data_IF_205150085338
#
_entry.id   IF_205150085338
#
_cell.length_a   1.000
_cell.length_b   1.000
_cell.length_c   1.000
_cell.angle_alpha   90.00
_cell.angle_beta   90.00
_cell.angle_gamma   90.00
#
_symmetry.space_group_name_H-M   'P 1'
#
loop_
_entity.id
_entity.type
_entity.pdbx_description
1 polymer ?
2 water ?
#
# COMPACT_ATOMS: atom_id res chain seq x y z
N UNK A 1 -2.60 -29.98 -29.45
CA UNK A 1 -1.91 -28.73 -29.04
C UNK A 1 -2.01 -28.43 -27.54
N UNK A 2 -1.05 -27.66 -27.02
CA UNK A 2 -1.14 -27.19 -25.64
C UNK A 2 -2.46 -26.43 -25.45
N UNK A 3 -2.97 -26.53 -24.23
CA UNK A 3 -4.18 -25.83 -23.86
C UNK A 3 -3.97 -24.33 -23.75
N UNK A 4 -5.06 -23.64 -23.46
CA UNK A 4 -5.00 -22.21 -23.27
C UNK A 4 -4.13 -21.81 -22.07
N UNK A 5 -3.58 -20.60 -22.13
CA UNK A 5 -2.99 -20.00 -20.95
C UNK A 5 -3.96 -20.11 -19.77
N UNK A 6 -3.37 -20.30 -18.59
CA UNK A 6 -4.12 -20.40 -17.35
C UNK A 6 -4.77 -19.10 -16.91
N UNK A 7 -5.57 -19.16 -15.86
CA UNK A 7 -6.21 -17.96 -15.34
C UNK A 7 -5.17 -16.92 -14.94
N UNK A 8 -5.53 -15.64 -15.03
CA UNK A 8 -4.67 -14.65 -14.40
C UNK A 8 -4.53 -14.95 -12.91
N UNK A 9 -3.37 -14.57 -12.40
CA UNK A 9 -3.08 -14.72 -10.99
C UNK A 9 -3.94 -13.84 -10.10
N UNK A 10 -3.87 -14.12 -8.80
CA UNK A 10 -4.63 -13.32 -7.86
C UNK A 10 -3.98 -11.95 -7.66
N UNK A 11 -4.74 -11.01 -7.11
CA UNK A 11 -4.16 -9.75 -6.71
C UNK A 11 -2.96 -9.92 -5.80
N UNK A 12 -2.04 -8.97 -5.95
CA UNK A 12 -0.84 -8.95 -5.14
C UNK A 12 -1.08 -8.56 -3.70
N UNK A 13 -0.02 -8.61 -2.90
CA UNK A 13 -0.11 -8.20 -1.50
C UNK A 13 -0.45 -6.72 -1.36
N UNK A 14 -1.08 -6.35 -0.25
CA UNK A 14 -1.29 -4.95 0.03
C UNK A 14 0.05 -4.20 0.07
N UNK A 15 -0.02 -2.92 -0.30
CA UNK A 15 1.16 -2.09 -0.34
C UNK A 15 1.64 -1.74 1.06
N UNK A 16 2.83 -1.15 1.17
CA UNK A 16 3.32 -0.72 2.48
C UNK A 16 2.49 0.39 3.12
N UNK A 17 2.56 0.52 4.44
CA UNK A 17 1.99 1.68 5.09
C UNK A 17 2.61 2.92 4.45
N UNK A 18 1.83 3.99 4.38
CA UNK A 18 2.26 5.28 3.89
C UNK A 18 3.30 5.93 4.79
N UNK A 19 3.86 7.04 4.30
CA UNK A 19 4.82 7.78 5.11
C UNK A 19 4.18 8.40 6.35
N UNK A 20 4.97 8.68 7.38
CA UNK A 20 4.43 9.42 8.51
C UNK A 20 3.87 10.78 8.10
N UNK A 21 2.84 11.21 8.82
CA UNK A 21 2.18 12.47 8.52
C UNK A 21 3.06 13.67 8.82
N UNK A 22 2.58 14.85 8.40
CA UNK A 22 3.29 16.09 8.69
C UNK A 22 3.26 16.38 10.19
N UNK A 23 4.22 17.17 10.66
CA UNK A 23 4.14 17.67 12.02
C UNK A 23 2.82 18.37 12.33
N UNK A 24 2.39 18.32 13.58
CA UNK A 24 1.21 19.05 14.01
C UNK A 24 1.40 20.56 14.04
N UNK A 25 0.32 21.26 14.37
CA UNK A 25 0.39 22.69 14.57
C UNK A 25 1.28 23.06 15.76
N UNK A 26 1.85 24.26 15.68
CA UNK A 26 2.47 24.85 16.86
C UNK A 26 1.54 24.81 18.07
N UNK A 27 2.15 24.61 19.23
CA UNK A 27 1.44 24.56 20.49
C UNK A 27 0.80 25.88 20.86
N UNK A 28 -0.09 25.82 21.85
CA UNK A 28 -0.78 27.01 22.32
C UNK A 28 0.26 28.01 22.84
N UNK A 29 -0.05 29.30 22.70
CA UNK A 29 0.79 30.32 23.31
C UNK A 29 0.94 30.07 24.81
N UNK A 30 2.07 30.50 25.37
CA UNK A 30 2.33 30.34 26.79
C UNK A 30 1.40 31.21 27.62
N UNK B 1 -0.87 -31.13 -24.18
CA UNK B 1 -0.38 -30.76 -22.82
C UNK B 1 -1.12 -29.59 -22.17
N UNK B 2 -1.02 -29.46 -20.85
CA UNK B 2 -1.59 -28.31 -20.18
C UNK B 2 -0.97 -27.04 -20.77
N UNK B 3 -1.78 -25.99 -20.84
CA UNK B 3 -1.30 -24.69 -21.27
C UNK B 3 -0.28 -24.02 -20.37
N UNK B 4 0.23 -22.89 -20.85
CA UNK B 4 1.15 -22.08 -20.06
C UNK B 4 0.49 -21.48 -18.82
N UNK B 5 1.30 -21.14 -17.83
CA UNK B 5 0.75 -20.43 -16.69
C UNK B 5 0.16 -19.10 -17.15
N UNK B 6 -0.90 -18.70 -16.45
CA UNK B 6 -1.51 -17.41 -16.70
C UNK B 6 -0.63 -16.22 -16.39
N UNK B 7 -1.06 -15.03 -16.82
CA UNK B 7 -0.34 -13.81 -16.49
C UNK B 7 -0.38 -13.51 -15.00
N UNK B 8 0.59 -12.74 -14.51
CA UNK B 8 0.54 -12.26 -13.14
C UNK B 8 -0.77 -11.54 -12.87
N UNK B 9 -1.20 -11.59 -11.62
CA UNK B 9 -2.39 -10.87 -11.24
C UNK B 9 -2.19 -9.37 -11.14
N UNK B 10 -3.27 -8.66 -10.85
CA UNK B 10 -3.21 -7.22 -10.69
C UNK B 10 -2.33 -6.84 -9.50
N UNK B 11 -1.77 -5.63 -9.57
CA UNK B 11 -1.19 -5.06 -8.37
C UNK B 11 -2.13 -5.14 -7.18
N UNK B 12 -1.52 -5.32 -6.01
CA UNK B 12 -2.28 -5.44 -4.78
C UNK B 12 -2.92 -4.12 -4.37
N UNK B 13 -3.75 -4.19 -3.33
CA UNK B 13 -4.39 -2.98 -2.83
C UNK B 13 -3.35 -1.95 -2.37
N UNK B 14 -3.70 -0.67 -2.46
CA UNK B 14 -2.86 0.34 -1.81
C UNK B 14 -2.71 0.01 -0.32
N UNK B 15 -1.55 0.38 0.21
CA UNK B 15 -1.26 0.22 1.61
C UNK B 15 -2.11 1.12 2.49
N UNK B 16 -2.08 0.84 3.79
CA UNK B 16 -2.81 1.66 4.73
C UNK B 16 -2.17 3.04 4.92
N UNK B 17 -2.92 3.98 5.48
CA UNK B 17 -2.35 5.24 5.88
C UNK B 17 -1.15 5.04 6.78
N UNK B 18 -0.23 5.99 6.62
CA UNK B 18 0.96 5.99 7.45
C UNK B 18 0.71 6.41 8.88
N UNK B 19 1.78 6.34 9.68
CA UNK B 19 1.70 6.78 11.07
C UNK B 19 1.37 8.26 11.22
N UNK B 20 0.73 8.62 12.34
CA UNK B 20 0.52 10.03 12.61
C UNK B 20 1.85 10.78 12.66
N UNK B 21 1.78 12.06 12.30
CA UNK B 21 2.98 12.88 12.29
C UNK B 21 3.46 13.23 13.68
N UNK B 22 4.65 13.83 13.79
CA UNK B 22 5.16 14.26 15.09
C UNK B 22 4.29 15.37 15.72
N UNK B 23 4.39 15.51 17.04
CA UNK B 23 3.84 16.68 17.71
C UNK B 23 4.43 17.92 17.03
N UNK B 24 3.61 18.96 16.98
CA UNK B 24 4.04 20.25 16.48
C UNK B 24 5.08 20.90 17.38
N UNK B 25 5.66 22.01 16.89
CA UNK B 25 6.64 22.75 17.69
C UNK B 25 5.99 23.32 18.95
N UNK B 26 6.81 23.57 19.98
CA UNK B 26 6.32 24.31 21.13
C UNK B 26 5.76 25.68 20.74
N UNK B 27 4.74 26.10 21.48
CA UNK B 27 4.07 27.37 21.26
C UNK B 27 4.96 28.56 21.54
N UNK B 28 4.50 29.71 21.04
CA UNK B 28 5.15 30.98 21.31
C UNK B 28 5.04 31.30 22.80
N UNK B 29 6.00 32.02 23.36
CA UNK B 29 5.92 32.39 24.77
C UNK B 29 4.74 33.31 25.08
N UNK C 2 -7.17 -30.55 -27.89
CA UNK C 2 -6.22 -29.64 -27.19
C UNK C 2 -6.26 -29.81 -25.67
N UNK C 3 -5.15 -29.42 -25.05
CA UNK C 3 -4.93 -29.64 -23.63
C UNK C 3 -5.74 -28.76 -22.70
N UNK C 4 -5.66 -29.11 -21.42
CA UNK C 4 -6.34 -28.32 -20.40
C UNK C 4 -5.72 -26.93 -20.27
N UNK C 5 -6.51 -26.01 -19.73
CA UNK C 5 -5.98 -24.71 -19.37
C UNK C 5 -4.78 -24.88 -18.43
N UNK C 6 -3.87 -23.91 -18.54
CA UNK C 6 -2.67 -23.96 -17.73
C UNK C 6 -2.88 -23.51 -16.29
N UNK C 7 -1.81 -23.57 -15.51
CA UNK C 7 -1.87 -23.14 -14.11
C UNK C 7 -2.28 -21.68 -13.97
N UNK C 8 -2.89 -21.32 -12.84
CA UNK C 8 -3.07 -19.90 -12.57
C UNK C 8 -1.74 -19.15 -12.57
N UNK C 9 -1.82 -17.88 -12.94
CA UNK C 9 -0.63 -17.05 -12.94
C UNK C 9 -0.15 -16.67 -11.55
N UNK C 10 1.03 -16.08 -11.45
CA UNK C 10 1.53 -15.67 -10.14
C UNK C 10 0.67 -14.57 -9.50
N UNK C 11 0.76 -14.45 -8.18
CA UNK C 11 0.20 -13.30 -7.51
C UNK C 11 0.82 -12.05 -8.14
N UNK C 12 0.02 -10.99 -8.18
CA UNK C 12 0.46 -9.70 -8.67
C UNK C 12 1.50 -9.03 -7.79
N UNK C 13 2.03 -7.91 -8.28
CA UNK C 13 3.01 -7.16 -7.50
C UNK C 13 2.35 -6.56 -6.26
N UNK C 14 3.15 -6.26 -5.24
CA UNK C 14 2.61 -5.54 -4.09
C UNK C 14 2.04 -4.18 -4.50
N UNK C 15 0.99 -3.76 -3.81
CA UNK C 15 0.37 -2.48 -4.08
C UNK C 15 1.24 -1.28 -3.78
N UNK C 16 0.78 -0.11 -4.20
CA UNK C 16 1.48 1.13 -3.90
C UNK C 16 1.45 1.41 -2.39
N UNK C 17 2.42 2.19 -1.92
CA UNK C 17 2.36 2.71 -0.56
C UNK C 17 1.04 3.40 -0.27
N UNK C 18 0.62 3.35 0.99
CA UNK C 18 -0.57 4.08 1.37
C UNK C 18 -0.38 5.59 1.43
N UNK C 19 -1.46 6.30 1.74
CA UNK C 19 -1.40 7.73 1.92
C UNK C 19 -0.51 8.11 3.10
N UNK C 20 0.04 9.32 3.05
CA UNK C 20 0.64 9.89 4.23
C UNK C 20 -0.31 9.81 5.42
N UNK C 21 0.28 9.62 6.59
CA UNK C 21 -0.47 9.53 7.82
C UNK C 21 -1.10 10.85 8.22
N UNK C 22 -1.94 10.80 9.26
CA UNK C 22 -2.58 12.01 9.76
C UNK C 22 -1.53 13.03 10.21
N UNK C 23 -1.88 14.31 10.14
CA UNK C 23 -1.04 15.30 10.79
C UNK C 23 -0.89 14.98 12.28
N UNK C 24 0.26 15.37 12.81
CA UNK C 24 0.54 15.17 14.22
C UNK C 24 -0.32 16.08 15.08
N UNK C 25 -0.29 15.81 16.38
CA UNK C 25 -1.05 16.61 17.32
C UNK C 25 -0.39 17.97 17.54
N UNK C 26 -1.14 18.91 18.11
CA UNK C 26 -0.54 20.16 18.52
C UNK C 26 0.68 19.97 19.41
N UNK C 27 1.58 20.95 19.26
CA UNK C 27 2.78 21.02 20.07
C UNK C 27 2.50 21.34 21.52
N UNK C 28 3.54 21.29 22.35
CA UNK C 28 3.47 21.73 23.74
C UNK C 28 3.12 23.22 23.88
N UNK C 29 2.40 23.58 24.93
CA UNK C 29 2.21 24.99 25.22
C UNK C 29 3.55 25.71 25.36
N UNK C 30 3.53 26.99 25.00
CA UNK C 30 4.72 27.82 25.10
C UNK C 30 5.13 28.15 26.52
#
# INVERSE_FOLDING_TARGET
>A
PPGPPGPPGPPGPPGPPGPPGPPGPPGPPG
>B
PPGPPGPPGPPGPPGPPGPPGPPGPPGPPG
>C
XPGPPGPPGPPGPPGPPGPPGPPGPPGPPG
#
